data_IF_542288455726
#
_entry.id   IF_542288455726
#
_cell.length_a   1.000
_cell.length_b   1.000
_cell.length_c   1.000
_cell.angle_alpha   90.00
_cell.angle_beta   90.00
_cell.angle_gamma   90.00
#
_symmetry.space_group_name_H-M   'P 1'
#
loop_
_entity.id
_entity.type
_entity.pdbx_description
1 polymer ?
#
# COMPACT_ATOMS: atom_id res chain seq x y z
N UNK A 1 -56.60 16.68 -35.30
CA UNK A 1 -57.33 14.98 -35.25
C UNK A 1 -56.75 14.10 -35.41
N UNK A 2 -55.66 13.25 -34.37
CA UNK A 2 -56.63 12.00 -33.42
C UNK A 2 -56.00 10.75 -33.67
N UNK A 3 -55.13 10.64 -33.06
CA UNK A 3 -54.99 8.73 -32.77
C UNK A 3 -55.11 7.90 -33.40
N UNK A 4 -54.53 7.03 -33.32
CA UNK A 4 -54.24 5.58 -33.84
C UNK A 4 -55.37 4.54 -34.59
N UNK A 5 -54.69 3.73 -34.89
CA UNK A 5 -55.01 2.11 -34.73
C UNK A 5 -53.57 1.64 -36.24
N UNK A 6 -52.62 1.03 -36.22
CA UNK A 6 -52.30 -0.13 -35.23
C UNK A 6 -50.85 -1.01 -35.77
N UNK A 7 -49.78 -1.37 -35.46
CA UNK A 7 -49.85 -2.57 -35.10
C UNK A 7 -48.86 -4.09 -36.47
N UNK A 8 -48.97 -3.45 -37.36
CA UNK A 8 -48.32 -4.21 -38.13
C UNK A 8 -47.31 -4.01 -38.98
N UNK A 9 -46.05 -3.99 -38.79
CA UNK A 9 -44.22 -3.90 -39.49
C UNK A 9 -43.68 -4.14 -37.86
N UNK A 10 -43.63 -4.39 -36.85
CA UNK A 10 -42.61 -3.84 -36.14
C UNK A 10 -41.98 -5.78 -36.16
N UNK A 11 -41.72 -6.70 -37.59
CA UNK A 11 -41.33 -7.77 -37.43
C UNK A 11 -40.74 -7.86 -38.71
N UNK A 12 -39.97 -6.73 -39.13
CA UNK A 12 -38.63 -6.83 -40.13
C UNK A 12 -37.12 -7.16 -39.36
N UNK A 13 -37.01 -8.41 -38.76
CA UNK A 13 -35.94 -8.95 -38.59
C UNK A 13 -34.77 -7.79 -37.64
N UNK A 14 -34.43 -7.42 -36.46
CA UNK A 14 -33.77 -8.48 -35.76
C UNK A 14 -32.65 -9.23 -36.50
N UNK A 15 -31.74 -8.61 -37.25
CA UNK A 15 -30.18 -8.74 -37.33
C UNK A 15 -29.89 -9.35 -36.37
N UNK A 16 -29.45 -10.99 -36.24
CA UNK A 16 -28.88 -11.95 -35.52
C UNK A 16 -27.84 -11.06 -34.31
N UNK A 17 -27.86 -10.11 -33.34
CA UNK A 17 -27.19 -10.42 -32.15
C UNK A 17 -27.12 -11.88 -32.14
N UNK A 18 -26.23 -12.77 -32.60
CA UNK A 18 -25.49 -13.55 -31.27
C UNK A 18 -24.83 -13.44 -30.39
N UNK A 19 -25.38 -13.50 -29.53
CA UNK A 19 -24.85 -12.82 -28.48
C UNK A 19 -23.55 -14.36 -28.73
N UNK A 20 -22.53 -14.21 -29.06
CA UNK A 20 -21.46 -14.89 -29.08
C UNK A 20 -21.26 -14.52 -27.49
N UNK A 21 -22.08 -15.71 -26.85
CA UNK A 21 -21.58 -16.23 -25.57
C UNK A 21 -20.55 -17.09 -25.58
N UNK A 22 -18.80 -16.75 -25.44
CA UNK A 22 -17.75 -16.81 -25.50
C UNK A 22 -18.27 -18.80 -25.21
N UNK A 23 -18.13 -19.63 -25.24
CA UNK A 23 -17.96 -20.74 -24.96
C UNK A 23 -17.22 -21.45 -24.15
N UNK A 24 -17.08 -20.82 -23.28
CA UNK A 24 -15.72 -21.15 -22.34
C UNK A 24 -15.79 -22.40 -21.45
N UNK A 25 -14.55 -22.91 -22.47
CA UNK A 25 -14.54 -24.85 -21.88
C UNK A 25 -14.58 -24.53 -20.21
N UNK A 26 -15.64 -24.94 -19.20
CA UNK A 26 -16.05 -25.02 -17.83
C UNK A 26 -14.21 -25.46 -17.37
N UNK A 27 -14.04 -24.55 -16.22
CA UNK A 27 -12.63 -25.36 -15.75
C UNK A 27 -13.03 -26.33 -15.61
N UNK A 28 -11.93 -27.72 -15.58
CA UNK A 28 -12.13 -29.28 -15.57
C UNK A 28 -12.68 -29.44 -13.82
N UNK A 29 -13.40 -31.01 -13.22
CA UNK A 29 -13.53 -30.75 -12.06
C UNK A 29 -12.14 -31.12 -11.39
N UNK A 30 -10.71 -31.55 -11.86
CA UNK A 30 -9.42 -30.78 -11.19
C UNK A 30 -9.21 -29.51 -10.65
N UNK A 31 -9.34 -28.81 -11.60
CA UNK A 31 -8.87 -27.58 -11.50
C UNK A 31 -9.60 -26.58 -10.52
N UNK A 32 -11.07 -27.11 -10.51
CA UNK A 32 -12.20 -26.80 -9.81
C UNK A 32 -12.01 -27.10 -8.24
N UNK A 33 -11.34 -28.80 -8.11
CA UNK A 33 -11.25 -29.32 -6.74
C UNK A 33 -9.73 -28.54 -6.17
N UNK A 34 -8.74 -28.12 -6.89
CA UNK A 34 -7.15 -28.03 -6.62
C UNK A 34 -7.54 -26.31 -6.15
N UNK A 35 -8.22 -25.49 -6.70
CA UNK A 35 -8.79 -24.37 -6.34
C UNK A 35 -9.26 -23.89 -5.17
N UNK A 36 -10.10 -25.50 -5.06
CA UNK A 36 -11.33 -25.28 -3.74
C UNK A 36 -10.27 -25.45 -2.01
N UNK A 37 -9.22 -26.11 -2.71
CA UNK A 37 -8.21 -26.47 -1.31
C UNK A 37 -6.97 -25.87 -1.21
N UNK A 38 -6.68 -25.02 -2.46
CA UNK A 38 -5.51 -24.27 -2.49
C UNK A 38 -5.87 -22.35 -2.21
N UNK A 39 -6.89 -22.09 -2.29
CA UNK A 39 -7.39 -20.88 -2.45
C UNK A 39 -7.52 -20.47 -0.66
N UNK A 40 -8.20 -21.69 0.91
CA UNK A 40 -8.08 -20.75 1.78
C UNK A 40 -6.98 -21.09 2.68
N UNK A 41 -5.86 -21.42 1.75
CA UNK A 41 -4.54 -21.52 2.14
C UNK A 41 -3.47 -20.69 1.89
N UNK A 42 -3.77 -19.94 0.50
CA UNK A 42 -3.42 -18.35 0.61
C UNK A 42 -4.30 -17.40 1.29
N UNK A 43 -5.59 -17.59 1.45
CA UNK A 43 -6.36 -16.50 2.01
C UNK A 43 -5.11 -16.42 3.55
N UNK A 44 -5.36 -17.85 4.18
CA UNK A 44 -5.08 -17.78 5.72
C UNK A 44 -3.43 -17.15 5.56
N UNK A 45 -2.90 -17.86 4.85
CA UNK A 45 -1.58 -17.44 4.76
C UNK A 45 -1.03 -15.98 4.74
N UNK A 46 -1.91 -15.03 3.83
CA UNK A 46 -1.91 -13.75 3.97
C UNK A 46 -2.60 -13.20 5.14
N UNK A 47 -3.42 -13.24 5.89
CA UNK A 47 -4.04 -12.69 6.87
C UNK A 47 -2.88 -12.87 8.29
N UNK A 48 -2.62 -14.18 8.52
CA UNK A 48 -1.22 -14.62 9.25
C UNK A 48 -0.29 -13.58 9.31
N UNK A 49 0.20 -13.54 7.53
CA UNK A 49 1.18 -12.32 7.68
C UNK A 49 1.08 -11.33 7.66
N UNK A 50 0.07 -10.87 7.51
CA UNK A 50 -0.75 -9.66 7.66
C UNK A 50 -0.87 -9.55 8.91
N UNK A 51 -0.90 -10.03 9.91
CA UNK A 51 -0.71 -10.38 11.66
C UNK A 51 0.53 -10.05 12.09
N UNK A 52 0.94 -10.55 11.47
CA UNK A 52 2.65 -10.36 11.40
C UNK A 52 3.29 -11.86 12.16
N UNK A 53 2.45 -12.94 11.74
CA UNK A 53 2.90 -14.12 12.25
C UNK A 53 2.89 -14.82 10.99
N UNK A 54 4.68 -14.76 10.70
CA UNK A 54 5.39 -14.88 9.89
C UNK A 54 5.48 -16.37 9.04
N UNK A 55 5.37 -17.09 10.72
CA UNK A 55 6.12 -18.56 10.61
C UNK A 55 4.70 -19.46 9.92
N UNK A 56 3.46 -19.09 10.51
CA UNK A 56 2.54 -19.87 10.07
C UNK A 56 2.14 -19.69 9.19
N UNK A 57 2.20 -18.10 8.74
CA UNK A 57 1.57 -17.50 7.35
C UNK A 57 2.70 -17.78 5.90
N UNK A 58 3.69 -17.91 6.49
CA UNK A 58 4.54 -18.76 4.80
C UNK A 58 4.53 -19.79 4.91
N UNK A 59 4.19 -20.96 5.84
CA UNK A 59 3.44 -22.58 6.20
C UNK A 59 2.62 -22.65 5.35
N UNK A 60 1.48 -21.84 5.67
CA UNK A 60 -0.12 -22.17 4.61
C UNK A 60 0.77 -21.71 3.37
N UNK A 61 1.12 -20.84 2.80
CA UNK A 61 1.19 -20.52 1.79
C UNK A 61 2.38 -21.49 0.60
N UNK A 62 3.20 -22.20 1.46
CA UNK A 62 3.63 -23.33 0.85
C UNK A 62 3.04 -24.57 0.98
N UNK A 63 1.77 -24.38 1.64
CA UNK A 63 1.30 -26.03 1.76
C UNK A 63 0.30 -26.06 0.58
N UNK A 64 0.20 -24.66 0.40
CA UNK A 64 -1.06 -24.23 -1.43
C UNK A 64 -0.05 -24.04 -2.04
N UNK A 65 0.83 -23.99 -2.62
CA UNK A 65 1.90 -24.62 -3.28
C UNK A 65 1.96 -25.77 -3.63
N UNK A 66 2.13 -26.18 -2.49
CA UNK A 66 2.47 -27.92 -2.85
C UNK A 66 1.33 -28.58 -3.90
N UNK A 67 -0.28 -28.03 -3.46
CA UNK A 67 -1.09 -28.68 -4.22
C UNK A 67 -1.05 -28.48 -5.51
N UNK A 68 -0.41 -27.41 -5.44
CA UNK A 68 -0.44 -27.33 -7.07
C UNK A 68 1.00 -25.98 -7.56
N UNK A 69 2.17 -26.59 -7.94
CA UNK A 69 3.71 -26.51 -7.94
C UNK A 69 3.78 -25.20 -9.30
N UNK A 70 2.77 -25.54 -10.58
CA UNK A 70 2.82 -24.57 -11.08
C UNK A 70 1.88 -23.47 -11.66
N UNK A 71 1.23 -23.29 -9.96
CA UNK A 71 0.53 -22.30 -9.86
C UNK A 71 1.35 -21.09 -9.62
N UNK A 72 1.27 -20.11 -10.42
CA UNK A 72 2.42 -19.01 -10.08
C UNK A 72 1.76 -17.90 -8.97
N UNK A 73 0.31 -17.79 -8.69
CA UNK A 73 -0.28 -17.22 -7.59
C UNK A 73 0.95 -17.26 -5.93
N UNK A 74 0.65 -18.10 -5.75
CA UNK A 74 1.41 -18.70 -4.34
C UNK A 74 2.76 -17.88 -4.41
N UNK A 75 3.72 -18.25 -5.20
CA UNK A 75 4.95 -17.48 -5.23
C UNK A 75 4.75 -15.88 -5.95
N UNK A 76 4.14 -15.80 -5.68
CA UNK A 76 3.70 -13.80 -6.00
C UNK A 76 3.35 -13.78 -4.76
N UNK A 77 2.62 -14.07 -3.86
CA UNK A 77 2.17 -13.88 -2.32
C UNK A 77 3.41 -14.23 -1.51
N UNK A 78 4.05 -15.00 -1.93
CA UNK A 78 5.48 -15.33 -1.13
C UNK A 78 6.59 -13.86 -1.79
N UNK A 79 6.67 -13.30 -2.59
CA UNK A 79 7.54 -12.49 -2.98
C UNK A 79 6.54 -10.78 -2.38
N UNK A 80 5.58 -10.55 -2.71
CA UNK A 80 5.06 -9.84 -1.38
C UNK A 80 4.96 -9.88 -0.82
N UNK A 81 5.01 -11.31 0.61
CA UNK A 81 5.63 -11.61 2.07
C UNK A 81 6.48 -10.93 2.41
N UNK A 82 7.76 -11.74 1.66
CA UNK A 82 9.11 -11.28 1.89
C UNK A 82 9.60 -9.37 1.54
N UNK A 83 8.51 -8.97 -0.29
CA UNK A 83 9.05 -7.17 0.11
C UNK A 83 8.19 -6.65 1.44
N UNK A 84 6.92 -7.12 2.08
CA UNK A 84 6.47 -7.08 3.49
C UNK A 84 7.44 -7.19 4.49
N UNK A 85 7.69 -8.28 5.01
CA UNK A 85 8.69 -8.28 6.04
C UNK A 85 10.70 -7.85 5.68
N UNK A 86 11.14 -7.60 4.18
CA UNK A 86 12.14 -6.40 4.20
C UNK A 86 11.59 -5.07 4.39
N UNK A 87 10.29 -4.97 4.58
CA UNK A 87 10.14 -3.32 4.96
C UNK A 87 10.10 -3.19 6.46
N UNK A 88 9.90 -4.17 7.19
CA UNK A 88 9.82 -4.15 8.76
C UNK A 88 10.80 -4.39 9.50
N UNK A 89 11.98 -5.23 8.74
CA UNK A 89 13.43 -5.71 9.01
C UNK A 89 14.10 -4.54 9.86
N UNK A 90 14.53 -4.74 11.02
CA UNK A 90 15.53 -4.06 11.58
C UNK A 90 16.53 -3.94 11.61
N UNK A 91 17.46 -5.26 11.03
CA UNK A 91 18.75 -5.94 10.90
C UNK A 91 18.59 -6.05 9.36
N UNK A 92 20.06 -5.00 8.71
CA UNK A 92 20.72 -5.36 7.72
C UNK A 92 20.90 -6.63 6.68
N UNK A 93 21.29 -7.63 7.55
CA UNK A 93 21.29 -9.02 6.77
C UNK A 93 20.32 -9.72 6.59
N UNK A 94 18.78 -9.52 7.44
CA UNK A 94 17.64 -10.22 7.30
C UNK A 94 16.99 -9.53 6.23
N UNK A 95 17.38 -8.00 5.78
CA UNK A 95 16.86 -7.20 4.90
C UNK A 95 17.05 -8.08 3.18
N UNK A 96 18.66 -8.16 3.52
CA UNK A 96 19.30 -8.69 2.10
C UNK A 96 18.96 -10.08 2.28
N UNK A 97 18.95 -11.05 3.28
CA UNK A 97 17.87 -12.22 2.90
C UNK A 97 16.82 -12.31 2.30
N UNK A 98 15.96 -11.65 2.90
CA UNK A 98 14.32 -11.33 2.47
C UNK A 98 14.42 -10.81 1.06
N UNK A 99 15.45 -9.83 0.71
CA UNK A 99 15.33 -8.91 -0.65
C UNK A 99 15.54 -10.40 -1.35
N UNK A 100 16.67 -11.25 -1.33
CA UNK A 100 16.91 -12.01 -1.85
C UNK A 100 15.90 -13.35 -2.36
N UNK A 101 15.11 -13.45 -1.43
CA UNK A 101 13.65 -14.55 -1.69
C UNK A 101 12.58 -13.56 -2.47
N UNK A 102 12.71 -12.45 -2.03
CA UNK A 102 11.66 -11.49 -3.01
C UNK A 102 11.76 -11.50 -4.22
N UNK A 103 12.85 -11.33 -4.59
CA UNK A 103 13.31 -11.44 -6.07
C UNK A 103 13.23 -12.73 -6.49
N UNK A 104 13.51 -13.79 -6.39
CA UNK A 104 13.70 -15.19 -6.25
C UNK A 104 12.16 -15.39 -6.37
N UNK A 105 11.52 -15.74 -5.49
CA UNK A 105 9.83 -15.78 -5.71
C UNK A 105 9.19 -15.41 -6.34
N UNK A 106 9.73 -13.52 -6.97
CA UNK A 106 8.87 -13.12 -8.23
C UNK A 106 9.21 -13.60 -9.60
N UNK A 107 10.67 -14.33 -9.91
CA UNK A 107 10.89 -14.60 -10.90
C UNK A 107 10.62 -15.72 -11.06
N UNK A 108 10.45 -16.55 -10.15
CA UNK A 108 9.37 -18.30 -10.65
C UNK A 108 7.83 -17.86 -10.54
N UNK A 109 7.25 -16.39 -9.96
CA UNK A 109 5.79 -16.76 -10.44
C UNK A 109 5.93 -15.86 -11.76
N UNK A 110 6.70 -15.31 -12.29
CA UNK A 110 6.97 -14.93 -13.64
C UNK A 110 7.17 -15.81 -15.07
N UNK A 111 8.05 -16.85 -14.52
CA UNK A 111 8.58 -17.71 -15.30
C UNK A 111 6.91 -18.43 -15.24
N UNK A 112 6.84 -19.41 -13.78
CA UNK A 112 4.69 -20.28 -14.15
C UNK A 112 3.90 -19.84 -14.77
N UNK A 113 3.94 -18.08 -14.33
CA UNK A 113 3.00 -17.65 -15.23
C UNK A 113 2.79 -17.52 -16.36
N UNK A 114 4.03 -17.19 -17.34
CA UNK A 114 4.18 -17.31 -18.83
C UNK A 114 3.91 -18.59 -19.33
N UNK A 115 4.69 -19.34 -18.40
CA UNK A 115 4.36 -21.16 -19.48
C UNK A 115 2.74 -21.13 -19.46
N UNK A 116 2.51 -20.74 -18.20
CA UNK A 116 0.69 -21.02 -18.49
C UNK A 116 0.15 -20.27 -19.26
N UNK A 117 0.37 -18.98 -19.43
CA UNK A 117 -0.47 -17.82 -20.17
C UNK A 117 -0.17 -18.53 -21.92
N UNK A 118 0.72 -18.94 -21.83
CA UNK A 118 1.09 -19.60 -23.26
C UNK A 118 0.64 -21.12 -23.72
N UNK A 119 0.22 -21.72 -22.67
CA UNK A 119 -0.61 -22.68 -22.75
C UNK A 119 -2.43 -22.70 -23.00
N UNK A 120 -2.43 -21.34 -22.18
CA UNK A 120 -4.16 -21.18 -21.65
C UNK A 120 -3.59 -19.15 -21.82
N UNK A 121 -3.72 -18.78 -22.69
CA UNK A 121 -3.84 -17.00 -23.32
C UNK A 121 -4.95 -16.68 -22.40
N UNK A 122 -6.23 -17.18 -21.71
CA UNK A 122 -7.07 -16.64 -20.64
C UNK A 122 -6.96 -16.63 -19.37
N UNK A 123 -5.85 -17.50 -18.85
CA UNK A 123 -5.29 -17.81 -17.77
C UNK A 123 -4.80 -16.37 -16.78
N UNK A 124 -6.34 -15.55 -16.99
CA UNK A 124 -6.18 -14.28 -16.00
C UNK A 124 -6.04 -14.09 -14.31
N UNK A 125 -5.96 -15.11 -14.28
CA UNK A 125 -5.00 -15.42 -12.63
C UNK A 125 -3.54 -16.05 -12.96
N UNK A 126 -2.98 -16.65 -13.69
CA UNK A 126 -1.62 -16.28 -14.33
C UNK A 126 -1.22 -14.58 -14.68
N UNK A 127 -1.84 -14.11 -15.62
CA UNK A 127 -1.62 -12.65 -15.63
C UNK A 127 -1.50 -11.76 -14.34
N UNK A 128 -2.70 -11.71 -13.42
CA UNK A 128 -2.95 -11.31 -12.13
C UNK A 128 -1.38 -11.31 -11.48
N UNK A 129 -0.90 -13.17 -11.36
CA UNK A 129 0.50 -13.47 -10.32
C UNK A 129 1.41 -12.82 -10.69
N UNK A 130 1.72 -12.49 -12.55
CA UNK A 130 2.94 -11.93 -13.00
C UNK A 130 2.69 -10.41 -12.83
N UNK A 131 1.82 -9.82 -12.49
CA UNK A 131 1.46 -8.24 -12.24
C UNK A 131 1.90 -8.26 -11.05
N UNK A 132 1.66 -8.59 -9.93
CA UNK A 132 1.78 -8.78 -8.38
C UNK A 132 3.74 -8.66 -8.13
N UNK A 133 4.01 -9.96 -8.70
CA UNK A 133 5.63 -10.49 -8.92
C UNK A 133 6.38 -9.15 -9.46
N UNK A 134 5.98 -8.88 -10.22
CA UNK A 134 6.28 -7.31 -10.75
C UNK A 134 6.23 -6.47 -9.93
N UNK A 135 5.58 -6.25 -9.79
CA UNK A 135 5.04 -5.08 -8.60
C UNK A 135 5.73 -4.94 -7.41
N UNK A 136 6.06 -6.24 -6.85
CA UNK A 136 7.25 -6.35 -5.72
C UNK A 136 8.64 -6.26 -6.46
N UNK A 137 8.77 -6.59 -7.70
CA UNK A 137 10.46 -6.01 -7.73
C UNK A 137 10.28 -4.54 -7.91
N UNK A 138 9.49 -3.92 -8.86
CA UNK A 138 8.91 -2.32 -9.08
C UNK A 138 9.33 -1.40 -7.52
N UNK A 139 8.91 -2.28 -6.66
CA UNK A 139 8.97 -1.51 -5.32
C UNK A 139 10.19 -1.98 -4.64
N UNK A 140 10.95 -2.57 -4.95
CA UNK A 140 12.43 -2.45 -4.84
C UNK A 140 13.02 -1.66 -5.32
N UNK A 141 13.30 -1.33 -6.77
CA UNK A 141 14.07 -1.04 -7.60
C UNK A 141 14.01 0.78 -7.29
N UNK A 142 12.41 1.54 -6.66
CA UNK A 142 12.04 2.73 -6.52
C UNK A 142 12.77 2.94 -4.74
N UNK A 143 13.39 1.97 -4.00
CA UNK A 143 13.86 1.89 -2.81
C UNK A 143 15.11 2.13 -3.03
N UNK A 144 15.82 1.40 -4.19
CA UNK A 144 16.92 1.55 -4.59
C UNK A 144 17.25 2.59 -5.81
N UNK A 145 16.57 3.49 -5.40
CA UNK A 145 16.62 4.93 -7.32
C UNK A 145 16.63 4.52 -8.61
N UNK A 146 16.90 2.99 -8.84
CA UNK A 146 17.02 2.29 -9.88
C UNK A 146 15.89 2.79 -11.16
N UNK A 147 15.87 3.46 -11.56
CA UNK A 147 14.72 4.63 -12.58
C UNK A 147 14.55 3.63 -13.69
N UNK A 148 15.46 3.48 -14.14
CA UNK A 148 15.64 2.57 -15.73
C UNK A 148 15.08 1.13 -15.18
N UNK A 149 15.47 0.30 -14.42
CA UNK A 149 15.22 -1.16 -14.55
C UNK A 149 13.99 -1.10 -13.81
N UNK A 150 13.53 0.00 -13.09
CA UNK A 150 11.70 0.06 -12.68
C UNK A 150 11.12 0.37 -13.55
N UNK A 151 11.21 1.20 -14.83
CA UNK A 151 10.64 1.52 -15.73
C UNK A 151 10.55 0.26 -16.88
N UNK A 152 11.33 -0.33 -17.28
CA UNK A 152 11.81 -1.78 -18.11
C UNK A 152 10.76 -2.76 -16.99
N UNK A 153 10.80 -2.86 -15.97
CA UNK A 153 9.95 -3.61 -15.05
C UNK A 153 8.13 -3.48 -15.56
N UNK A 154 8.07 -2.37 -15.32
CA UNK A 154 6.68 -1.59 -15.73
C UNK A 154 6.09 -2.16 -16.43
N UNK A 155 6.69 -1.81 -18.59
CA UNK A 155 6.10 -1.60 -19.53
C UNK A 155 4.82 -2.87 -19.58
N UNK A 156 4.65 -3.80 -19.04
CA UNK A 156 4.16 -4.72 -19.33
C UNK A 156 3.10 -5.73 -18.09
N UNK A 157 3.37 -4.43 -17.03
CA UNK A 157 2.13 -4.69 -15.73
C UNK A 157 1.22 -4.04 -16.22
N UNK A 158 0.61 -3.07 -16.63
CA UNK A 158 -0.84 -2.40 -17.42
C UNK A 158 -1.37 -3.58 -18.07
N UNK A 159 -0.62 -4.27 -19.24
CA UNK A 159 -1.15 -5.32 -19.93
C UNK A 159 -1.73 -6.52 -19.11
N UNK A 160 -1.26 -6.98 -18.20
CA UNK A 160 -0.79 -7.92 -17.32
C UNK A 160 -2.08 -7.99 -16.73
N UNK A 161 -2.70 -6.65 -15.93
CA UNK A 161 -3.54 -6.52 -15.52
C UNK A 161 -4.72 -6.20 -15.88
N UNK A 162 -4.87 -5.71 -17.21
CA UNK A 162 -5.90 -5.72 -18.21
C UNK A 162 -6.41 -7.12 -18.90
N UNK A 163 -5.64 -7.75 -19.11
CA UNK A 163 -5.79 -9.27 -19.10
C UNK A 163 -6.29 -9.83 -18.27
N UNK A 164 -5.90 -9.40 -16.62
CA UNK A 164 -6.17 -10.57 -15.63
C UNK A 164 -8.04 -10.30 -15.57
N UNK A 165 -8.42 -8.81 -15.74
CA UNK A 165 -9.49 -7.75 -15.62
C UNK A 165 -10.28 -8.33 -16.41
N UNK A 166 -9.79 -8.73 -18.23
CA UNK A 166 -10.79 -8.97 -19.08
C UNK A 166 -11.09 -10.66 -19.02
N UNK A 167 -10.13 -11.67 -18.71
CA UNK A 167 -10.37 -13.17 -19.08
C UNK A 167 -10.85 -13.19 -17.11
N UNK A 168 -10.87 -12.63 -15.95
CA UNK A 168 -11.02 -12.92 -14.94
C UNK A 168 -12.24 -11.59 -14.24
N UNK A 169 -13.54 -10.84 -14.59
CA UNK A 169 -13.79 -9.85 -14.21
C UNK A 169 -14.28 -10.16 -12.81
N UNK A 170 -14.68 -11.30 -12.24
CA UNK A 170 -14.68 -11.53 -10.82
C UNK A 170 -13.70 -11.29 -9.49
N UNK A 171 -12.23 -11.20 -10.25
CA UNK A 171 -11.26 -10.93 -9.45
C UNK A 171 -11.14 -9.46 -9.59
N UNK A 172 -11.71 -8.64 -8.14
CA UNK A 172 -11.49 -7.76 -7.84
C UNK A 172 -10.21 -7.41 -7.46
N UNK A 173 -9.27 -8.15 -6.69
CA UNK A 173 -7.93 -7.71 -6.47
C UNK A 173 -7.37 -7.11 -7.61
N UNK A 174 -7.38 -7.40 -8.43
CA UNK A 174 -6.78 -6.87 -9.92
C UNK A 174 -7.00 -5.42 -9.75
N UNK A 175 -7.93 -4.32 -8.96
CA UNK A 175 -8.14 -3.19 -8.66
C UNK A 175 -7.20 -2.52 -7.39
N UNK A 176 -6.65 -3.51 -6.98
CA UNK A 176 -5.56 -3.06 -5.79
C UNK A 176 -4.23 -2.12 -6.51
N UNK A 177 -3.57 -3.46 -7.64
CA UNK A 177 -2.44 -2.73 -8.91
C UNK A 177 -3.12 -2.16 -9.48
N UNK A 178 -4.18 -1.87 -10.19
CA UNK A 178 -4.60 -1.07 -11.37
C UNK A 178 -4.41 0.27 -10.55
N UNK A 179 -5.52 0.27 -9.37
CA UNK A 179 -5.10 1.20 -8.19
C UNK A 179 -3.98 2.35 -7.63
N UNK A 180 -3.14 1.17 -7.15
CA UNK A 180 -1.73 1.90 -6.84
C UNK A 180 -1.21 2.79 -8.13
N UNK A 181 -1.38 1.88 -9.47
CA UNK A 181 -0.61 2.72 -10.49
C UNK A 181 -1.07 3.66 -10.82
N UNK A 182 -2.54 3.87 -11.16
CA UNK A 182 -3.37 5.17 -10.99
C UNK A 182 -2.93 6.70 -10.11
N UNK A 183 -2.75 6.19 -8.77
CA UNK A 183 -3.04 7.01 -7.91
C UNK A 183 -1.45 7.47 -8.11
N UNK A 184 -0.62 6.61 -7.60
CA UNK A 184 1.06 7.22 -7.55
C UNK A 184 1.95 7.56 -8.74
N UNK A 185 1.22 7.37 -9.96
CA UNK A 185 1.96 7.78 -11.35
C UNK A 185 1.83 8.99 -11.44
N UNK A 186 0.45 9.83 -10.64
CA UNK A 186 -0.01 11.32 -10.80
C UNK A 186 1.10 12.06 -9.82
N UNK A 187 1.80 11.17 -8.98
CA UNK A 187 2.22 12.07 -7.87
C UNK A 187 4.08 12.08 -8.32
N UNK A 188 4.16 11.47 -9.19
CA UNK A 188 5.71 11.74 -10.16
C UNK A 188 5.84 12.76 -10.70
N UNK A 189 6.41 13.47 -10.23
CA UNK A 189 7.01 15.36 -11.24
C UNK A 189 8.01 14.75 -11.71
N UNK A 190 8.35 15.40 -13.30
CA UNK A 190 9.06 15.16 -13.78
C UNK A 190 9.04 13.50 -14.85
N UNK A 191 8.39 13.22 -14.47
CA UNK A 191 8.43 10.99 -15.12
C UNK A 191 6.88 11.07 -16.45
N UNK A 192 6.17 11.89 -16.21
CA UNK A 192 4.81 11.99 -16.78
C UNK A 192 5.14 11.36 -18.38
N UNK A 193 6.07 12.34 -19.02
CA UNK A 193 6.51 12.61 -20.34
C UNK A 193 7.09 10.64 -20.83
N UNK A 194 7.69 10.47 -19.69
CA UNK A 194 8.52 9.44 -20.51
C UNK A 194 7.79 8.34 -20.21
N UNK A 195 6.77 7.83 -18.96
CA UNK A 195 6.39 6.99 -18.79
C UNK A 195 4.66 6.96 -19.73
N UNK A 196 4.34 8.06 -19.74
CA UNK A 196 2.94 7.84 -20.89
C UNK A 196 3.08 7.65 -22.20
N UNK A 197 4.84 7.49 -22.38
CA UNK A 197 5.12 6.72 -23.61
C UNK A 197 4.82 5.21 -23.79
N UNK A 198 5.78 4.73 -22.65
CA UNK A 198 6.05 3.23 -22.01
C UNK A 198 4.66 2.41 -21.22
N UNK A 199 4.03 3.09 -20.72
CA UNK A 199 2.95 2.16 -19.75
C UNK A 199 1.69 2.03 -19.87
N UNK A 200 1.26 2.46 -21.24
CA UNK A 200 0.14 3.03 -21.93
C UNK A 200 -1.04 3.34 -21.08
N UNK A 201 -0.85 4.13 -20.10
CA UNK A 201 -1.58 4.49 -18.90
C UNK A 201 -0.93 5.92 -18.35
N UNK A 202 -1.85 7.04 -17.92
CA UNK A 202 -1.41 8.09 -17.58
C UNK A 202 -2.13 7.69 -15.60
N UNK A 203 -1.39 8.83 -14.84
CA UNK A 203 -1.93 8.67 -13.55
C UNK A 203 -2.94 9.57 -13.52
N UNK A 204 -4.03 8.90 -12.71
CA UNK A 204 -5.40 9.79 -12.32
C UNK A 204 -5.00 9.21 -10.85
N UNK A 205 -5.53 10.06 -10.10
CA UNK A 205 -5.79 10.36 -8.90
C UNK A 205 -6.95 9.67 -8.62
N UNK A 206 -8.35 10.09 -9.16
CA UNK A 206 -9.31 10.09 -8.68
C UNK A 206 -9.70 8.67 -9.28
N UNK A 207 -9.31 8.23 -10.36
CA UNK A 207 -9.48 6.47 -10.77
C UNK A 207 -8.59 6.20 -9.90
N UNK A 208 -7.88 5.88 -9.47
CA UNK A 208 -6.79 5.38 -8.74
C UNK A 208 -7.64 5.01 -6.69
N UNK A 209 -8.14 6.14 -6.44
CA UNK A 209 -8.71 5.76 -4.90
C UNK A 209 -10.23 5.09 -5.50
N UNK A 210 -10.64 5.41 -6.69
CA UNK A 210 -12.09 4.61 -6.88
C UNK A 210 -11.70 2.71 -6.85
N UNK A 211 -10.68 2.52 -7.86
CA UNK A 211 -10.24 1.28 -7.80
C UNK A 211 -9.83 0.85 -6.67
N UNK A 212 -8.86 1.58 -6.03
CA UNK A 212 -8.36 1.32 -4.51
C UNK A 212 -9.22 0.84 -3.72
N UNK A 213 -10.55 1.49 -3.45
CA UNK A 213 -12.10 1.24 -2.61
C UNK A 213 -12.67 0.10 -3.39
N UNK A 214 -12.76 -0.36 -4.68
CA UNK A 214 -13.18 -1.37 -4.74
C UNK A 214 -12.72 -2.65 -4.66
N UNK A 215 -11.55 -2.19 -4.74
CA UNK A 215 -10.73 -3.67 -3.89
C UNK A 215 -10.54 -4.02 -2.52
N UNK A 216 -10.50 -2.63 -2.10
CA UNK A 216 -11.28 -2.83 -0.28
C UNK A 216 -12.59 -2.93 0.19
N UNK A 217 -13.46 -3.41 -0.83
CA UNK A 217 -15.11 -3.62 -0.44
C UNK A 217 -15.33 -5.05 -1.02
N UNK A 218 -14.62 -5.38 -2.43
CA UNK A 218 -14.80 -6.62 -3.07
C UNK A 218 -13.96 -7.87 -3.28
N UNK A 219 -12.46 -6.96 -3.40
CA UNK A 219 -11.57 -8.12 -3.05
C UNK A 219 -11.38 -9.53 -1.78
N UNK A 220 -10.92 -9.91 -2.64
CA UNK A 220 -10.46 -11.39 -1.72
C UNK A 220 -9.10 -11.38 -1.07
N UNK A 221 -8.34 -11.61 -1.58
CA UNK A 221 -7.12 -11.91 -1.28
C UNK A 221 -5.69 -10.75 -0.39
N UNK A 222 -6.18 -9.95 -1.58
CA UNK A 222 -5.67 -7.97 -0.70
C UNK A 222 -6.71 -7.27 -0.31
N UNK A 223 -8.04 -7.75 -0.16
CA UNK A 223 -9.13 -6.62 0.28
C UNK A 223 -8.27 -5.43 1.21
N UNK A 224 -7.97 -6.45 2.41
CA UNK A 224 -7.40 -5.59 3.32
C UNK A 224 -5.89 -4.61 3.17
N UNK A 225 -5.02 -5.36 2.64
CA UNK A 225 -3.89 -4.27 1.89
C UNK A 225 -4.53 -2.94 1.19
N UNK A 226 -5.48 -3.54 0.38
CA UNK A 226 -6.22 -2.31 -0.28
C UNK A 226 -6.70 -1.32 0.78
N UNK A 227 -7.14 -1.66 1.95
CA UNK A 227 -7.52 -0.62 2.94
C UNK A 227 -6.42 -0.24 3.77
N UNK A 228 -5.61 -0.66 3.59
CA UNK A 228 -4.30 -0.33 4.89
C UNK A 228 -3.43 0.72 2.93
N UNK A 229 -3.10 0.23 1.94
CA UNK A 229 -2.94 1.61 1.43
C UNK A 229 -4.14 3.11 1.37
N UNK A 230 -5.45 2.63 1.81
CA UNK A 230 -6.33 3.73 1.39
C UNK A 230 -5.75 4.66 2.37
N UNK A 231 -5.92 4.12 4.30
CA UNK A 231 -5.01 4.72 5.01
C UNK A 231 -4.26 5.57 5.26
N UNK A 232 -2.96 4.90 4.22
CA UNK A 232 -1.78 5.16 3.88
C UNK A 232 -1.91 6.62 2.92
N UNK A 233 -2.99 5.97 1.57
CA UNK A 233 -3.12 7.40 1.02
C UNK A 233 -4.20 8.71 1.62
N UNK A 234 -4.96 8.47 2.48
CA UNK A 234 -6.32 9.35 3.09
C UNK A 234 -4.50 10.04 4.34
N UNK A 235 -3.39 9.45 5.16
CA UNK A 235 -2.75 10.49 5.73
C UNK A 235 -1.76 10.41 4.44
N UNK A 236 -1.10 10.52 4.34
CA UNK A 236 0.08 11.00 3.57
C UNK A 236 -0.21 12.17 2.43
N UNK A 237 -1.50 11.79 1.35
CA UNK A 237 -1.48 12.61 0.23
C UNK A 237 -2.72 13.42 0.39
N UNK A 238 -4.16 13.12 0.49
CA UNK A 238 -5.42 13.28 0.78
C UNK A 238 -5.41 14.81 2.03
N UNK A 239 -5.16 13.75 2.46
CA UNK A 239 -5.01 15.20 4.11
C UNK A 239 -6.52 15.17 4.47
N UNK A 240 -6.82 13.74 4.77
CA UNK A 240 -8.77 12.97 4.72
C UNK A 240 -8.67 12.40 5.94
N UNK A 241 -7.73 12.41 7.36
CA UNK A 241 -7.67 11.69 8.45
C UNK A 241 -9.32 10.84 9.15
N UNK A 242 -10.06 11.72 8.40
CA UNK A 242 -11.31 11.26 8.73
C UNK A 242 -11.91 9.92 8.07
N UNK A 243 -11.67 10.03 6.71
CA UNK A 243 -11.54 8.70 5.96
C UNK A 243 -10.90 7.47 5.88
N UNK A 244 -9.66 7.95 6.98
CA UNK A 244 -8.54 6.63 7.43
C UNK A 244 -9.17 5.77 8.90
N UNK A 245 -9.72 6.87 9.09
CA UNK A 245 -10.48 6.52 10.75
C UNK A 245 -11.19 4.95 10.34
N UNK A 246 -11.94 5.03 9.83
CA UNK A 246 -13.13 3.63 10.18
C UNK A 246 -12.12 1.74 9.37
N UNK A 247 -11.19 2.26 8.12
CA UNK A 247 -10.30 1.13 7.77
C UNK A 247 -8.70 1.17 8.71
N UNK A 248 -8.42 1.96 9.56
CA UNK A 248 -7.30 1.95 10.17
C UNK A 248 -8.08 1.30 11.72
N UNK A 249 -9.25 1.72 12.29
CA UNK A 249 -9.68 0.45 13.26
C UNK A 249 -9.90 -0.67 13.08
N UNK A 250 -10.69 -0.90 11.96
CA UNK A 250 -10.84 -2.19 11.63
C UNK A 250 -9.69 -2.81 11.52
N UNK A 251 -8.30 -2.24 10.68
CA UNK A 251 -7.63 -3.48 10.24
C UNK A 251 -6.57 -3.24 11.69
N UNK A 252 -6.92 -2.67 12.55
CA UNK A 252 -6.29 -2.98 14.18
C UNK A 252 -6.82 -3.67 15.26
N UNK A 253 -7.75 -3.92 14.50
CA UNK A 253 -8.83 -4.86 15.47
C UNK A 253 -8.73 -6.54 15.00
N UNK A 254 -8.59 -6.12 13.54
CA UNK A 254 -8.58 -7.59 13.07
C UNK A 254 -7.30 -8.27 12.84
N UNK A 255 -6.42 -7.10 13.07
CA UNK A 255 -4.49 -7.53 13.18
C UNK A 255 -3.84 -6.94 14.17
N UNK A 256 -4.18 -7.15 15.66
CA UNK A 256 -3.82 -7.00 16.82
C UNK A 256 -2.74 -7.20 16.89
N UNK A 257 -1.57 -8.08 16.11
CA UNK A 257 -0.20 -8.32 16.39
C UNK A 257 0.76 -6.87 15.55
N UNK A 258 -0.31 -6.42 14.09
CA UNK A 258 0.85 -5.79 13.42
C UNK A 258 0.93 -4.31 13.93
N UNK A 259 1.81 -3.89 14.42
CA UNK A 259 2.41 -3.00 14.90
C UNK A 259 2.07 -1.94 14.72
N UNK A 260 1.83 -1.62 12.89
CA UNK A 260 1.86 -0.65 11.69
C UNK A 260 0.78 -0.39 11.88
N UNK A 261 -0.62 -1.02 12.23
CA UNK A 261 -2.10 -0.61 12.40
C UNK A 261 -2.26 0.28 14.31
N UNK A 262 -1.84 -0.50 14.96
CA UNK A 262 -1.47 0.67 15.90
C UNK A 262 -1.10 1.50 16.08
N UNK A 263 0.34 2.08 15.28
CA UNK A 263 1.06 3.34 14.69
C UNK A 263 -0.07 4.08 14.02
N UNK A 264 -0.34 3.55 12.97
CA UNK A 264 -1.47 3.97 12.06
C UNK A 264 -2.95 4.62 12.31
N UNK A 265 -3.45 3.48 12.83
CA UNK A 265 -4.37 4.71 14.36
C UNK A 265 -4.20 5.48 15.00
N UNK A 266 -2.86 5.47 15.61
CA UNK A 266 -2.63 6.58 16.37
C UNK A 266 -2.28 7.70 15.92
N UNK A 267 -1.84 7.67 14.64
CA UNK A 267 -1.27 8.76 13.75
C UNK A 267 -2.58 9.69 13.34
N UNK A 268 -4.04 8.65 13.07
CA UNK A 268 -5.35 9.03 12.61
C UNK A 268 -5.67 9.95 13.91
N UNK A 269 -5.66 9.04 14.85
CA UNK A 269 -6.19 9.96 16.10
C UNK A 269 -5.80 11.25 16.78
N UNK A 270 -4.62 11.23 16.49
CA UNK A 270 -3.80 12.62 16.48
C UNK A 270 -4.30 14.13 15.78
N UNK A 271 -4.23 13.26 14.25
CA UNK A 271 -4.43 14.06 13.39
C UNK A 271 -6.17 14.57 13.43
N UNK A 272 -6.97 13.86 13.86
CA UNK A 272 -8.28 14.34 14.18
C UNK A 272 -8.48 14.88 15.58
N UNK A 273 -7.49 15.59 16.30
CA UNK A 273 -7.14 15.88 17.68
C UNK A 273 -7.75 14.88 18.89
N UNK A 274 -7.94 13.96 18.89
CA UNK A 274 -8.55 12.84 19.42
C UNK A 274 -7.15 13.00 20.30
N UNK A 275 -6.78 13.77 21.25
CA UNK A 275 -5.70 13.39 21.88
C UNK A 275 -6.45 12.45 22.92
N UNK A 276 -7.14 12.17 23.53
CA UNK A 276 -7.15 11.72 24.99
C UNK A 276 -7.44 9.81 24.44
N UNK A 277 -7.84 9.26 23.06
CA UNK A 277 -7.59 8.01 22.20
C UNK A 277 -6.30 7.74 21.98
N UNK A 278 -5.58 8.88 21.28
CA UNK A 278 -4.11 8.83 20.70
C UNK A 278 -3.45 8.56 21.81
N UNK A 279 -3.57 8.80 23.10
CA UNK A 279 -2.38 8.50 24.46
C UNK A 279 -3.44 7.47 24.95
N UNK A 280 -4.04 6.63 25.22
CA UNK A 280 -4.34 5.27 25.36
C UNK A 280 -4.18 4.72 24.39
N UNK A 281 -3.72 4.83 23.12
CA UNK A 281 -3.46 3.72 21.92
C UNK A 281 -1.63 4.00 22.03
N UNK A 282 -1.21 4.90 22.28
CA UNK A 282 0.53 5.51 22.70
C UNK A 282 0.65 4.19 24.18
N UNK A 283 -0.03 4.53 25.30
CA UNK A 283 0.30 3.43 26.48
C UNK A 283 0.40 2.42 26.27
N UNK A 284 -1.05 1.86 25.52
CA UNK A 284 -0.95 0.12 24.98
C UNK A 284 0.39 -0.03 24.15
N UNK A 285 0.45 0.76 23.21
CA UNK A 285 2.00 0.38 22.13
C UNK A 285 3.24 0.39 23.41
N UNK A 286 3.32 0.89 24.11
CA UNK A 286 4.23 1.07 25.18
C UNK A 286 4.56 -0.23 25.85
N UNK A 287 3.49 -0.54 26.46
CA UNK A 287 3.55 -1.46 27.02
C UNK A 287 3.65 -3.00 26.43
N UNK A 288 3.23 -2.79 25.24
CA UNK A 288 3.74 -3.91 24.07
C UNK A 288 5.13 -3.71 23.48
N UNK A 289 5.77 -2.78 23.69
CA UNK A 289 7.13 -3.08 23.23
C UNK A 289 7.84 -3.13 24.78
N UNK A 290 7.71 -2.33 25.72
CA UNK A 290 8.06 -3.36 26.91
C UNK A 290 7.83 -4.50 27.37
N UNK A 291 7.23 -5.77 26.80
CA UNK A 291 6.70 -6.47 26.91
C UNK A 291 8.14 -7.63 26.46
N UNK A 292 8.74 -6.76 25.54
CA UNK A 292 9.29 -7.47 24.37
C UNK A 292 8.85 -8.53 23.81
N UNK A 293 7.40 -9.17 23.71
CA UNK A 293 6.96 -10.05 23.11
C UNK A 293 7.19 -9.79 20.85
N UNK A 294 7.45 -10.54 20.47
CA UNK A 294 7.38 -10.37 18.98
C UNK A 294 6.11 -10.02 18.37
N UNK A 295 5.83 -9.76 17.63
CA UNK A 295 7.01 -8.26 16.98
C UNK A 295 7.08 -7.29 17.40
N UNK A 296 6.63 -6.62 18.72
CA UNK A 296 6.41 -5.90 19.74
C UNK A 296 8.12 -5.74 20.13
N UNK A 297 9.22 -4.87 19.32
CA UNK A 297 10.72 -5.12 19.88
C UNK A 297 11.22 -3.44 20.50
N UNK A 298 11.79 -3.12 21.22
CA UNK A 298 12.67 -1.96 21.56
C UNK A 298 12.71 -1.18 20.71
N UNK A 299 13.52 -1.43 19.53
CA UNK A 299 13.32 -0.57 17.96
C UNK A 299 12.47 0.02 17.91
N UNK A 300 10.82 -0.45 18.26
CA UNK A 300 9.76 0.52 17.74
C UNK A 300 9.56 2.20 18.95
N UNK A 301 10.32 1.92 19.94
CA UNK A 301 10.64 2.97 20.98
C UNK A 301 10.73 4.18 20.22
N UNK A 302 11.56 4.81 19.24
CA UNK A 302 11.83 5.79 18.18
C UNK A 302 10.69 6.13 17.49
N UNK A 303 9.74 5.03 16.92
CA UNK A 303 8.94 5.47 16.84
C UNK A 303 7.01 5.74 17.61
N UNK A 304 7.87 5.28 18.56
CA UNK A 304 6.51 5.71 20.31
C UNK A 304 6.75 7.03 20.35
N UNK A 305 8.22 7.74 20.17
CA UNK A 305 8.69 9.12 20.49
C UNK A 305 7.99 9.95 19.78
N UNK A 306 8.03 9.09 18.24
CA UNK A 306 7.30 10.23 17.20
C UNK A 306 5.93 10.28 17.15
N UNK A 307 5.15 9.29 17.34
CA UNK A 307 4.06 9.12 18.08
C UNK A 307 3.67 10.29 18.79
N UNK A 308 4.05 10.27 20.27
CA UNK A 308 3.99 10.92 21.18
C UNK A 308 4.21 12.59 20.83
N UNK A 309 5.24 13.19 20.18
CA UNK A 309 5.27 14.36 19.71
C UNK A 309 4.61 14.85 18.67
N UNK A 310 3.96 13.56 17.84
CA UNK A 310 3.31 13.89 16.91
C UNK A 310 1.38 14.68 18.00
N UNK A 311 1.04 13.93 18.72
CA UNK A 311 0.00 14.12 19.55
C UNK A 311 0.01 15.58 20.64
N UNK A 312 1.21 15.72 20.89
CA UNK A 312 1.48 16.86 21.78
C UNK A 312 1.50 18.19 20.64
N UNK A 313 1.89 17.78 19.12
CA UNK A 313 1.97 19.20 18.46
C UNK A 313 0.88 19.39 17.69
N UNK A 314 0.11 18.56 17.46
CA UNK A 314 -1.46 18.67 17.07
C UNK A 314 -2.24 19.07 18.56
N UNK A 315 -2.36 18.45 19.74
CA UNK A 315 -2.68 19.41 20.68
C UNK A 315 -2.37 20.80 20.85
N UNK A 316 -1.15 21.54 20.37
CA UNK A 316 -0.93 22.78 20.42
C UNK A 316 0.70 22.72 21.78
N UNK A 317 1.09 21.67 22.11
CA UNK A 317 2.03 21.38 23.14
C UNK A 317 3.58 21.10 22.62
N UNK A 318 3.82 22.62 22.15
CA UNK A 318 4.62 22.76 21.20
C UNK A 318 5.85 22.14 22.10
N UNK A 319 6.24 22.65 23.43
CA UNK A 319 7.32 22.20 24.61
C UNK A 319 7.40 20.96 24.69
N UNK A 320 6.12 20.35 25.03
CA UNK A 320 6.49 18.89 24.95
C UNK A 320 6.87 18.00 23.79
N UNK A 321 6.31 18.41 22.66
CA UNK A 321 6.60 17.68 20.90
C UNK A 321 7.91 17.97 20.71
N UNK A 322 8.52 19.34 20.86
CA UNK A 322 10.20 19.18 20.74
C UNK A 322 11.31 18.28 21.20
N UNK A 323 10.96 17.67 22.36
CA UNK A 323 11.42 17.18 23.34
C UNK A 323 11.53 15.95 23.05
N UNK A 324 10.43 15.27 22.50
CA UNK A 324 9.70 14.11 21.69
C UNK A 324 10.92 13.97 20.27
N UNK A 325 10.41 14.84 19.51
CA UNK A 325 11.08 15.21 18.07
C UNK A 325 12.81 15.47 18.46
N UNK A 326 13.42 15.65 19.29
CA UNK A 326 14.71 16.01 19.80
C UNK A 326 15.32 14.29 19.76
N UNK A 327 14.70 13.13 20.71
CA UNK A 327 14.75 11.93 20.63
C UNK A 327 15.05 11.57 19.70
N UNK A 328 13.95 11.28 18.77
CA UNK A 328 13.85 10.47 17.40
C UNK A 328 14.90 11.40 16.46
N UNK A 329 15.06 12.66 16.57
CA UNK A 329 16.44 12.82 15.40
C UNK A 329 18.18 12.25 16.27
N UNK A 330 18.18 12.08 17.43
CA UNK A 330 19.44 11.48 17.72
C UNK A 330 19.80 10.19 17.37
N UNK A 331 18.72 8.87 17.20
CA UNK A 331 18.46 7.65 16.77
C UNK A 331 19.52 7.82 15.07
N UNK A 332 20.71 7.41 14.84
CA UNK A 332 20.83 7.31 13.55
C UNK A 332 20.50 6.00 12.92
N UNK A 333 19.26 4.89 13.43
CA UNK A 333 19.16 3.62 12.56
C UNK A 333 18.60 3.81 11.24
N UNK A 334 18.68 2.92 10.31
CA UNK A 334 18.56 3.18 8.65
C UNK A 334 16.50 3.07 8.83
N UNK A 335 16.16 1.87 9.43
CA UNK A 335 15.00 1.60 9.37
C UNK A 335 14.38 2.53 10.06
N UNK A 336 14.51 3.83 10.84
CA UNK A 336 14.07 5.01 11.06
C UNK A 336 13.98 6.34 10.61
N UNK A 337 14.72 5.96 9.07
CA UNK A 337 15.43 7.25 7.99
C UNK A 337 13.82 7.99 7.89
N UNK A 338 12.81 7.75 7.50
CA UNK A 338 11.41 8.27 7.29
C UNK A 338 10.83 8.83 8.92
N UNK A 339 11.04 8.21 9.89
CA UNK A 339 10.51 8.57 11.22
C UNK A 339 11.25 10.12 11.72
N UNK A 340 12.54 9.65 11.66
CA UNK A 340 13.59 10.91 11.49
C UNK A 340 13.20 11.93 10.65
N UNK A 341 13.29 11.90 9.56
CA UNK A 341 12.69 13.13 8.60
C UNK A 341 11.70 13.36 9.01
N UNK A 342 10.46 12.78 9.07
CA UNK A 342 9.50 13.39 10.01
C UNK A 342 9.84 14.66 11.15
N UNK A 343 10.42 14.14 11.51
CA UNK A 343 10.89 14.67 13.24
C UNK A 343 11.80 16.05 12.79
N UNK A 344 12.52 15.81 12.21
CA UNK A 344 13.16 17.65 11.13
C UNK A 344 12.08 18.30 10.87
N UNK A 345 11.01 17.82 9.83
CA UNK A 345 10.15 18.18 9.58
C UNK A 345 9.25 19.11 10.65
N UNK A 346 8.60 18.16 11.62
CA UNK A 346 7.69 18.94 12.72
C UNK A 346 8.80 20.07 13.41
N UNK A 347 9.95 19.99 13.62
CA UNK A 347 11.29 20.29 14.65
C UNK A 347 11.29 22.14 13.79
N UNK A 348 11.20 21.68 12.63
CA UNK A 348 11.16 23.01 11.47
C UNK A 348 9.75 23.63 11.78
N UNK A 349 8.83 22.87 12.08
CA UNK A 349 7.26 23.32 12.13
C UNK A 349 7.21 24.13 13.35
N UNK A 350 7.80 23.81 14.46
CA UNK A 350 7.84 24.69 15.81
C UNK A 350 8.62 25.87 15.75
N UNK A 351 9.51 26.07 15.37
CA UNK A 351 10.34 26.92 14.60
C UNK A 351 9.67 27.54 13.84
N UNK A 352 9.31 28.01 12.93
CA UNK A 352 7.88 28.86 12.24
C UNK A 352 7.06 29.18 12.84
N UNK A 353 6.51 28.72 13.92
CA UNK A 353 5.61 28.99 14.84
C UNK A 353 5.95 29.81 15.97
N UNK A 354 7.38 29.63 16.47
CA UNK A 354 8.32 30.34 17.17
C UNK A 354 8.80 31.74 16.30
N UNK A 355 8.77 32.12 14.84
CA UNK A 355 9.10 33.19 14.43
C UNK A 355 10.33 32.74 14.14
N UNK A 356 11.10 31.75 13.94
CA UNK A 356 12.89 31.05 14.37
C UNK A 356 13.13 30.89 12.83
N UNK A 357 12.95 31.99 11.43
CA UNK A 357 12.80 31.07 10.55
C UNK A 357 13.90 30.63 10.17
N UNK A 358 14.85 31.12 10.31
CA UNK A 358 16.30 30.57 10.26
C UNK A 358 16.85 29.44 10.75
N UNK A 359 16.43 28.87 11.40
CA UNK A 359 16.10 27.03 12.36
C UNK A 359 15.16 26.72 11.95
N UNK A 360 13.87 26.88 11.24
CA UNK A 360 13.23 26.27 10.63
C UNK A 360 13.63 25.54 9.28
N UNK A 361 14.01 26.52 8.48
CA UNK A 361 15.05 26.46 7.32
C UNK A 361 16.05 25.26 7.60
N UNK A 362 17.38 24.87 8.65
CA UNK A 362 18.02 24.34 9.17
C UNK A 362 17.22 23.04 9.55
N UNK A 363 16.02 22.97 10.11
CA UNK A 363 15.71 21.97 9.94
C UNK A 363 14.93 21.16 8.86
N UNK A 364 14.18 21.90 7.96
CA UNK A 364 13.99 21.38 6.65
C UNK A 364 14.77 20.63 6.00
N UNK A 365 16.17 21.44 5.90
CA UNK A 365 17.04 21.19 5.00
C UNK A 365 17.77 19.91 5.62
N UNK A 366 18.05 19.71 6.77
CA UNK A 366 18.34 18.43 7.48
C UNK A 366 16.89 17.24 6.96
N UNK A 367 15.60 17.01 6.76
CA UNK A 367 14.80 16.49 6.64
C UNK A 367 15.24 15.88 5.35
N UNK A 368 15.97 16.64 3.69
CA UNK A 368 16.28 16.17 2.91
C UNK A 368 17.39 15.44 2.65
N UNK A 369 18.44 15.77 3.39
CA UNK A 369 19.49 14.90 4.12
C UNK A 369 19.37 13.68 4.23
N UNK A 370 18.74 13.06 5.15
CA UNK A 370 18.35 11.97 5.68
C UNK A 370 18.20 10.76 3.92
N UNK A 371 18.90 9.83 3.77
CA UNK A 371 19.05 8.54 3.24
C UNK A 371 18.00 7.93 4.10
N UNK A 372 16.86 7.41 2.59
CA UNK A 372 15.89 6.59 3.00
C UNK A 372 14.57 7.34 3.83
N UNK A 373 15.37 8.85 3.90
CA UNK A 373 14.06 9.30 4.18
C UNK A 373 13.11 9.77 3.34
N UNK A 374 12.82 9.67 2.16
CA UNK A 374 12.38 10.23 0.70
C UNK A 374 10.91 9.64 0.74
N UNK A 375 10.07 10.64 -0.23
CA UNK A 375 8.49 10.42 0.05
C UNK A 375 8.04 11.99 0.61
N UNK A 376 7.14 11.86 1.57
CA UNK A 376 5.97 12.91 1.91
C UNK A 376 6.91 13.96 2.98
N UNK A 377 7.64 13.18 3.89
CA UNK A 377 8.66 14.03 5.16
C UNK A 377 9.43 14.98 4.35
N UNK A 378 9.86 14.35 2.88
CA UNK A 378 10.51 15.52 2.44
C UNK A 378 10.31 16.28 1.36
N UNK A 379 8.78 15.53 0.76
CA UNK A 379 8.27 16.69 0.03
C UNK A 379 7.36 18.46 0.94
N UNK A 380 7.20 17.48 2.15
CA UNK A 380 6.56 18.67 2.96
C UNK A 380 8.27 19.48 3.31
N UNK A 381 8.87 19.35 3.73
CA UNK A 381 10.31 20.05 3.49
C UNK A 381 10.37 20.96 2.61
N UNK A 382 10.43 20.42 1.37
CA UNK A 382 10.46 21.31 0.07
C UNK A 382 9.61 22.59 -0.03
N UNK A 383 8.35 22.05 0.79
CA UNK A 383 7.33 23.38 0.73
C UNK A 383 7.62 24.02 1.77
N UNK A 384 7.98 23.60 3.04
CA UNK A 384 8.18 25.08 3.98
C UNK A 384 9.40 25.69 3.75
N UNK A 385 10.21 24.76 3.11
CA UNK A 385 11.47 26.32 2.35
C UNK A 385 11.25 27.25 1.40
N UNK A 386 9.78 26.90 0.83
CA UNK A 386 9.43 27.86 -0.10
C UNK A 386 8.00 29.02 1.29
N UNK A 387 7.51 28.24 1.34
CA UNK A 387 6.31 28.89 2.65
C UNK A 387 6.39 28.54 3.79
N UNK A 388 6.27 29.29 5.03
CA UNK A 388 6.60 29.04 6.13
C UNK A 388 5.84 28.30 6.73
N UNK A 389 5.48 27.36 7.67
CA UNK A 389 4.74 27.01 8.42
C UNK A 389 3.52 27.67 8.99
N UNK A 390 2.25 27.71 8.38
CA UNK A 390 1.08 28.28 9.44
C UNK A 390 -0.21 27.35 9.86
N UNK A 391 -0.17 27.43 10.80
CA UNK A 391 -1.37 26.45 11.22
C UNK A 391 -2.43 26.79 10.47
N UNK A 392 -4.03 25.33 10.08
CA UNK A 392 -4.65 25.81 9.70
C UNK A 392 -5.40 26.76 10.39
N UNK A 393 -6.16 27.96 9.95
CA UNK A 393 -7.03 28.46 10.16
C UNK A 393 -8.44 28.16 10.55
N UNK A 394 -8.71 28.01 11.91
CA UNK A 394 -9.96 27.56 12.10
C UNK A 394 -11.17 27.68 11.51
N UNK A 395 -11.70 26.36 11.28
CA UNK A 395 -12.75 26.66 10.29
C UNK A 395 -13.60 27.29 10.87
N UNK A 396 -13.86 28.28 10.20
CA UNK A 396 -15.33 29.45 11.14
C UNK A 396 -16.74 28.38 11.25
N UNK A 397 -16.65 27.59 12.83
CA UNK A 397 -18.20 27.40 12.66
C UNK A 397 -19.22 28.14 11.88
N UNK A 398 -19.64 27.97 11.02
CA UNK A 398 -21.02 28.40 10.33
C UNK A 398 -22.24 27.90 10.63
#
# INVERSE_FOLDING_TARGET
MRNRISQILIYSLFLAFIMVVPFYPAPTAGELSADFQIRPLFKQGIEKIFNMDEKSGTAALIEGIELDRERPSGYAYLAMANLFFLEMSFENKERERRQEEMLRYAAEAVAKGEKRVEKDPRDGQAYFAMALAKIARIRWYITQKRFIAMAQETSNVWDYLEKAREEDPQNYDVYFAMGLLHFHLDHLPGFTRFFSTLLLTSGDRKRGLEELALAARKGDMLKDLAKAELVSVYLNFERKPEMALPYSKELKDKYPGNYNFAFGLGNVLADLKRSEEAFALAAEIERRIKSGIPPYRPELGIRHQQLLGRIYFEKGDYARALGYFHKVIEDQARYNARTRAWAFVRLGMIADLRKERKKAEDYYQKALEIEGGEGVAQAAARQYLKTPYAPPKPESKG
#
